data_IF_946263602309
#
_entry.id   IF_946263602309
#
_cell.length_a   1.000
_cell.length_b   1.000
_cell.length_c   1.000
_cell.angle_alpha   90.00
_cell.angle_beta   90.00
_cell.angle_gamma   90.00
#
_symmetry.space_group_name_H-M   'P 1'
#
loop_
_entity.id
_entity.type
_entity.pdbx_description
1 polymer ?
#
# COMPACT_ATOMS: atom_id res chain seq x y z
N UNK A 1 -3.21 -13.24 25.28
CA UNK A 1 -2.88 -13.34 23.69
C UNK A 1 -2.08 -13.75 23.14
N UNK A 2 -1.42 -15.42 22.89
CA UNK A 2 -0.41 -15.48 21.83
C UNK A 2 -0.55 -14.93 20.66
N UNK A 3 0.41 -13.79 20.33
CA UNK A 3 1.09 -13.47 19.19
C UNK A 3 1.50 -14.23 18.60
N UNK A 4 0.13 -14.88 17.60
CA UNK A 4 0.51 -15.34 16.10
C UNK A 4 1.19 -14.67 15.51
N UNK A 5 2.82 -15.18 15.07
CA UNK A 5 4.24 -14.56 14.57
C UNK A 5 3.93 -14.67 12.79
N UNK A 6 2.83 -13.41 12.42
CA UNK A 6 2.40 -13.82 11.10
C UNK A 6 3.75 -13.59 10.40
N UNK A 7 4.54 -14.21 9.14
CA UNK A 7 5.00 -14.27 8.49
C UNK A 7 4.79 -13.11 7.50
N UNK A 8 5.79 -12.41 7.36
CA UNK A 8 5.77 -11.32 6.01
C UNK A 8 6.35 -11.24 4.84
N UNK A 9 6.45 -10.54 3.79
CA UNK A 9 7.60 -10.68 2.77
C UNK A 9 7.39 -9.07 2.88
N UNK A 10 8.99 -8.52 2.64
CA UNK A 10 9.00 -6.74 2.42
C UNK A 10 9.25 -6.52 0.81
N UNK A 11 7.84 -6.07 -0.73
CA UNK A 11 8.23 -5.57 -1.50
C UNK A 11 8.61 -4.14 -1.46
N UNK A 12 9.63 -3.63 -2.37
CA UNK A 12 10.02 -2.08 -2.31
C UNK A 12 9.61 -1.71 -0.99
N UNK A 13 10.15 -2.08 -0.11
CA UNK A 13 9.80 -1.26 1.55
C UNK A 13 9.09 -1.41 2.12
N UNK A 14 7.49 -2.19 1.59
CA UNK A 14 5.93 -2.61 2.22
C UNK A 14 6.38 -3.54 2.69
N UNK A 15 5.62 -4.04 3.88
CA UNK A 15 5.53 -5.18 4.27
C UNK A 15 3.74 -5.86 3.91
N UNK A 16 4.26 -7.15 3.59
CA UNK A 16 2.80 -7.72 3.17
C UNK A 16 2.92 -9.02 3.66
N UNK A 17 1.28 -9.44 3.67
CA UNK A 17 1.08 -11.32 4.44
C UNK A 17 1.84 -12.35 3.38
N UNK A 18 2.81 -12.88 3.93
CA UNK A 18 3.54 -13.85 3.11
C UNK A 18 2.67 -14.96 2.16
N UNK A 19 1.63 -15.00 2.92
CA UNK A 19 0.75 -16.03 2.67
C UNK A 19 0.07 -15.49 1.43
N UNK A 20 -0.76 -14.47 1.35
CA UNK A 20 -1.79 -14.07 0.68
C UNK A 20 -1.18 -12.83 -0.14
N UNK A 21 -0.05 -12.56 0.48
CA UNK A 21 0.34 -10.86 -0.40
C UNK A 21 -0.19 -9.77 -0.44
N UNK A 22 -1.52 -9.37 0.76
CA UNK A 22 -1.98 -8.12 1.11
C UNK A 22 -1.26 -7.20 2.31
N UNK A 23 -1.76 -6.23 2.49
CA UNK A 23 -1.03 -5.74 3.32
C UNK A 23 -1.62 -6.10 4.87
N UNK A 24 -3.45 -5.23 4.39
CA UNK A 24 -4.41 -5.83 4.82
C UNK A 24 -4.87 -7.42 4.91
N UNK A 25 -4.59 -8.45 5.64
CA UNK A 25 -5.08 -9.86 5.29
C UNK A 25 -5.90 -10.26 6.07
N UNK A 26 -7.52 -10.69 5.93
CA UNK A 26 -8.65 -11.08 6.52
C UNK A 26 -8.39 -12.48 6.94
N UNK A 27 -7.60 -13.26 6.04
CA UNK A 27 -7.56 -14.60 6.49
C UNK A 27 -6.39 -14.97 7.44
N UNK A 28 -5.09 -14.13 7.35
CA UNK A 28 -3.79 -14.09 8.40
C UNK A 28 -4.68 -13.14 9.75
N UNK A 29 -5.42 -12.57 9.71
CA UNK A 29 -5.92 -10.53 10.17
C UNK A 29 -4.48 -10.07 10.93
N UNK A 30 -4.19 -9.62 9.89
CA UNK A 30 -2.51 -8.99 9.91
C UNK A 30 -3.17 -7.83 9.04
N UNK A 31 -2.69 -6.72 9.74
CA UNK A 31 -2.89 -5.36 8.87
C UNK A 31 -1.54 -4.69 8.77
N UNK A 32 -0.76 -4.15 7.80
CA UNK A 32 0.40 -3.45 7.65
C UNK A 32 0.43 -2.18 7.31
N UNK A 33 -0.42 -1.82 7.23
CA UNK A 33 -1.27 -0.16 6.46
C UNK A 33 -0.29 0.62 7.20
N UNK A 34 -1.01 0.70 8.58
CA UNK A 34 0.33 1.78 9.52
C UNK A 34 1.52 1.86 9.16
N UNK A 35 2.29 0.85 9.81
CA UNK A 35 3.41 0.63 9.27
C UNK A 35 3.94 0.49 8.22
N UNK A 36 3.40 0.49 6.81
CA UNK A 36 4.20 0.92 5.47
C UNK A 36 3.49 2.45 5.14
N UNK A 37 2.71 3.01 6.23
CA UNK A 37 2.30 4.64 5.94
C UNK A 37 3.45 5.11 6.30
N UNK A 38 4.22 4.75 7.62
CA UNK A 38 5.19 5.29 8.52
C UNK A 38 6.72 5.09 7.62
N UNK A 39 6.61 3.83 7.10
CA UNK A 39 7.71 3.47 6.30
C UNK A 39 8.33 4.15 5.43
N UNK A 40 7.31 4.48 4.55
CA UNK A 40 7.33 5.67 3.49
C UNK A 40 6.83 6.81 3.38
N UNK A 41 6.60 7.46 4.63
CA UNK A 41 6.72 8.20 4.96
C UNK A 41 5.17 9.27 4.15
N UNK A 42 4.46 8.35 4.22
CA UNK A 42 3.38 9.01 3.44
C UNK A 42 2.40 9.98 4.04
N UNK A 43 2.33 10.26 5.14
CA UNK A 43 2.22 11.88 6.17
C UNK A 43 2.31 12.76 5.49
N UNK A 44 3.73 12.72 5.29
CA UNK A 44 4.67 14.44 5.17
C UNK A 44 4.22 14.24 3.50
N UNK A 45 4.95 12.50 2.75
CA UNK A 45 4.45 13.19 1.34
C UNK A 45 3.42 13.61 0.60
N UNK A 46 1.99 13.54 1.47
CA UNK A 46 0.74 13.70 1.13
C UNK A 46 0.21 14.93 1.65
N UNK A 47 0.59 15.15 2.61
CA UNK A 47 0.07 16.15 4.00
C UNK A 47 -0.71 17.26 3.12
N UNK A 48 -0.18 17.62 2.08
CA UNK A 48 -0.72 18.61 1.36
C UNK A 48 -1.75 18.55 0.48
N UNK A 49 -1.53 17.17 0.03
CA UNK A 49 -3.21 16.49 -0.41
C UNK A 49 -4.28 16.49 0.66
N UNK A 50 -3.74 15.78 1.74
CA UNK A 50 -4.76 15.13 2.66
C UNK A 50 -5.59 16.77 3.55
N UNK A 51 -4.84 17.81 3.43
CA UNK A 51 -5.56 18.91 3.62
C UNK A 51 -6.77 19.35 3.21
N UNK A 52 -6.49 19.00 1.93
CA UNK A 52 -8.09 19.62 0.76
C UNK A 52 -9.29 18.46 0.97
N UNK A 53 -8.62 17.06 1.41
CA UNK A 53 -9.47 15.90 1.13
C UNK A 53 -9.94 14.82 1.98
N UNK A 54 -11.11 14.71 2.44
CA UNK A 54 -11.75 13.76 3.39
C UNK A 54 -10.79 12.59 3.34
N UNK A 55 -9.74 12.06 3.20
CA UNK A 55 -8.83 10.97 2.85
C UNK A 55 -8.56 9.88 4.43
N UNK A 56 -9.02 9.26 4.81
CA UNK A 56 -8.18 8.13 5.94
C UNK A 56 -7.13 7.61 5.53
N UNK A 57 -5.74 7.84 5.90
CA UNK A 57 -5.14 7.09 5.39
C UNK A 57 -4.54 5.86 6.17
N UNK A 58 -4.88 5.68 7.11
CA UNK A 58 -5.02 4.67 8.02
C UNK A 58 -6.22 3.34 7.41
N UNK A 59 -6.85 4.40 6.78
CA UNK A 59 -8.34 3.55 6.26
C UNK A 59 -8.05 3.76 4.84
N UNK A 60 -7.24 3.66 4.08
CA UNK A 60 -6.61 3.67 2.24
C UNK A 60 -7.22 2.03 2.33
N UNK A 61 -6.88 1.64 0.61
CA UNK A 61 -7.21 0.83 -0.02
C UNK A 61 -6.41 -0.31 0.06
N UNK A 62 -6.21 -1.29 0.82
CA UNK A 62 -4.94 -2.08 0.55
C UNK A 62 -4.39 -2.73 -0.50
N UNK A 63 -2.57 -2.66 -0.17
CA UNK A 63 -2.30 -3.13 -1.64
C UNK A 63 -1.55 -4.52 -1.52
N UNK A 64 -2.16 -5.32 -2.61
CA UNK A 64 -1.63 -6.67 -2.93
C UNK A 64 -0.78 -6.81 -3.64
N UNK A 65 0.48 -6.98 -3.46
CA UNK A 65 1.75 -7.21 -4.26
C UNK A 65 1.86 -8.57 -5.10
N UNK A 66 1.23 -9.49 -5.09
CA UNK A 66 1.08 -10.67 -6.09
C UNK A 66 0.39 -10.60 -7.14
N UNK A 67 -1.22 -9.62 -6.63
CA UNK A 67 -2.28 -8.86 -8.23
C UNK A 67 -0.99 -7.88 -8.68
N UNK A 68 -0.12 -7.54 -8.52
CA UNK A 68 1.17 -6.42 -9.14
C UNK A 68 2.00 -7.37 -9.73
N UNK A 69 2.11 -8.56 -9.55
CA UNK A 69 2.69 -9.74 -9.83
C UNK A 69 4.12 -9.90 -9.04
N UNK A 70 4.44 -10.07 -8.01
CA UNK A 70 5.35 -10.03 -7.51
C UNK A 70 5.60 -11.40 -7.54
N UNK A 71 6.66 -12.26 -7.49
CA UNK A 71 7.04 -13.80 -7.59
C UNK A 71 8.29 -13.45 -6.58
N UNK A 72 8.72 -14.27 -5.88
CA UNK A 72 9.84 -14.93 -5.27
C UNK A 72 11.19 -14.98 -6.71
N UNK A 73 12.48 -14.06 -6.23
CA UNK A 73 13.44 -14.24 -7.34
C UNK A 73 14.12 -15.79 -7.97
N UNK A 74 14.11 -16.81 -6.25
CA UNK A 74 14.37 -18.07 -6.46
C UNK A 74 13.34 -18.71 -5.58
N UNK A 75 13.10 -19.79 -5.90
CA UNK A 75 12.26 -20.73 -4.96
C UNK A 75 12.73 -20.76 -3.16
N UNK A 76 11.15 -20.32 -2.56
CA UNK A 76 11.98 -20.48 -0.76
C UNK A 76 12.71 -18.91 -0.74
N UNK A 77 12.77 -18.05 -1.99
CA UNK A 77 13.19 -16.77 -1.21
C UNK A 77 12.30 -15.66 -0.78
N UNK A 78 13.01 -14.63 0.16
CA UNK A 78 12.22 -13.55 0.61
C UNK A 78 12.19 -12.50 -0.36
N UNK A 79 13.06 -12.67 -0.89
CA UNK A 79 13.77 -11.56 -1.89
C UNK A 79 12.14 -11.58 -2.86
N UNK A 80 11.98 -10.58 -3.37
CA UNK A 80 10.47 -11.06 -4.54
C UNK A 80 11.49 -9.84 -5.79
N UNK A 81 11.01 -10.41 -6.62
CA UNK A 81 10.80 -9.08 -7.99
C UNK A 81 9.74 -9.82 -8.78
N UNK A 82 9.46 -8.42 -9.92
CA UNK A 82 8.28 -8.09 -10.75
C UNK A 82 8.34 -9.65 -11.48
N UNK A 83 7.30 -9.90 -11.79
CA UNK A 83 7.15 -10.80 -13.41
C UNK A 83 7.57 -10.20 -14.60
N UNK A 84 7.02 -8.90 -14.89
CA UNK A 84 6.92 -8.20 -16.07
C UNK A 84 8.80 -7.93 -16.49
N UNK A 85 9.10 -7.27 -15.48
CA UNK A 85 10.93 -6.53 -15.83
C UNK A 85 11.67 -7.84 -15.27
N UNK A 86 11.30 -8.67 -14.20
CA UNK A 86 12.43 -9.80 -13.56
C UNK A 86 13.14 -8.96 -12.70
N UNK A 87 12.60 -7.46 -12.09
CA UNK A 87 13.76 -6.61 -11.67
C UNK A 87 13.20 -6.71 -9.96
N UNK A 88 14.14 -7.21 -9.01
CA UNK A 88 13.87 -7.01 -7.21
C UNK A 88 13.73 -5.99 -7.08
N UNK A 89 12.74 -5.54 -6.22
CA UNK A 89 11.82 -3.88 -5.80
C UNK A 89 11.76 -3.30 -7.45
N UNK A 90 10.90 -3.74 -8.44
CA UNK A 90 10.83 -2.68 -9.35
C UNK A 90 10.02 -1.72 -9.12
N UNK A 91 11.20 -0.62 -8.91
CA UNK A 91 9.77 1.20 -8.93
C UNK A 91 8.84 0.91 -9.57
N UNK A 92 8.91 0.72 -11.20
CA UNK A 92 7.98 1.15 -11.77
C UNK A 92 6.63 -0.18 -11.46
N UNK A 93 6.59 -1.52 -10.94
CA UNK A 93 5.04 -1.97 -10.52
C UNK A 93 5.50 -1.55 -9.36
N UNK A 94 5.82 -1.60 -8.03
CA UNK A 94 6.14 -1.33 -7.13
C UNK A 94 6.26 -0.25 -6.34
N UNK A 95 5.36 1.01 -6.55
CA UNK A 95 5.49 2.24 -6.78
C UNK A 95 4.52 2.64 -5.89
N UNK A 96 4.53 1.95 -4.99
CA UNK A 96 3.09 1.94 -3.93
C UNK A 96 3.05 3.40 -3.17
N UNK A 97 4.41 4.67 -3.12
CA UNK A 97 3.54 5.82 -2.42
C UNK A 97 2.48 6.17 -4.23
N UNK A 98 3.19 6.21 -5.18
CA UNK A 98 2.39 6.69 -6.55
C UNK A 98 0.83 6.01 -6.07
N UNK A 99 0.89 4.90 -6.08
CA UNK A 99 -0.89 4.35 -6.04
C UNK A 99 -1.79 4.98 -4.88
N UNK A 100 -1.25 4.97 -3.66
CA UNK A 100 -1.70 5.77 -2.12
C UNK A 100 -1.62 7.20 -3.15
N UNK A 101 -0.71 8.13 -3.58
CA UNK A 101 -1.25 9.23 -4.23
C UNK A 101 -2.33 9.55 -5.23
N UNK A 102 -2.63 8.54 -6.33
CA UNK A 102 -3.49 8.24 -6.97
C UNK A 102 -5.21 8.37 -6.51
N UNK A 103 -5.13 7.27 -5.45
CA UNK A 103 -6.68 7.24 -4.77
C UNK A 103 -6.67 8.30 -3.77
N UNK A 104 -5.75 9.15 -3.12
CA UNK A 104 -6.27 10.35 -2.85
C UNK A 104 -6.56 11.50 -3.85
N UNK A 105 -6.21 11.63 -5.08
CA UNK A 105 -6.72 12.12 -6.28
C UNK A 105 -7.87 12.28 -6.78
N UNK A 106 -8.55 10.49 -6.54
CA UNK A 106 -9.36 10.51 -7.31
C UNK A 106 -10.75 11.13 -6.26
N UNK A 107 -10.01 11.47 -5.13
CA UNK A 107 -11.35 12.02 -4.51
C UNK A 107 -11.60 13.56 -5.07
N UNK A 108 -12.91 14.07 -4.21
CA UNK A 108 -12.96 15.98 -4.76
C UNK A 108 -12.70 16.74 -4.24
N UNK A 109 -11.72 17.80 -4.24
CA UNK A 109 -11.20 18.62 -3.00
C UNK A 109 -12.46 19.03 -2.50
N UNK A 110 -12.37 19.57 -0.89
CA UNK A 110 -13.47 19.70 -0.01
C UNK A 110 -13.96 21.51 -1.20
N UNK A 111 -13.42 22.20 -1.54
CA UNK A 111 -13.64 23.67 -2.15
C UNK A 111 -14.23 23.33 -3.39
N UNK A 112 -14.82 22.36 -3.98
CA UNK A 112 -15.79 21.94 -5.46
C UNK A 112 -17.46 21.40 -4.82
N UNK A 113 -17.45 21.40 -3.82
CA UNK A 113 -18.75 20.77 -2.73
C UNK A 113 -19.70 22.10 -3.07
N UNK A 114 -20.29 21.44 -4.46
CA UNK A 114 -21.16 22.71 -5.15
C UNK A 114 -21.86 23.59 -4.22
N UNK A 115 -22.03 25.29 -5.11
CA UNK A 115 -23.19 26.08 -4.09
C UNK A 115 -24.35 25.78 -3.84
N UNK A 116 -24.73 25.49 -2.58
CA UNK A 116 -26.60 25.96 -2.23
C UNK A 116 -27.05 26.19 -3.42
N UNK A 117 -27.96 25.65 -3.50
CA UNK A 117 -29.02 26.53 -4.66
C UNK A 117 -29.47 27.62 -4.34
N UNK A 118 -29.94 28.54 -4.19
CA UNK A 118 -30.91 29.86 -3.36
C UNK A 118 -32.37 28.94 -3.36
#
# INVERSE_FOLDING_TARGET
MFGVNYKHIVVNDWKFCEAHGREECLQCRCDYRLENNHASNLYAILDSLLLDRDFDLDQRMSRHTYNRGAIPDKPGSKVFKCRPHTQKDCYFCFEWVAFVRAEVQLLQPHNLKKPRRP
#
